data_IF_894554309927
#
_entry.id   IF_894554309927
#
_cell.length_a   1.000
_cell.length_b   1.000
_cell.length_c   1.000
_cell.angle_alpha   90.00
_cell.angle_beta   90.00
_cell.angle_gamma   90.00
#
_symmetry.space_group_name_H-M   'P 1'
#
loop_
_entity.id
_entity.type
_entity.pdbx_description
1 polymer ?
#
# COMPACT_ATOMS: atom_id res chain seq x y z
N UNK A 1 -17.13 -78.00 -37.66
CA UNK A 1 -18.38 -77.42 -36.59
C UNK A 1 -17.54 -76.27 -36.16
N UNK A 2 -18.39 -75.10 -36.22
CA UNK A 2 -17.83 -73.76 -35.80
C UNK A 2 -18.99 -73.82 -34.65
N UNK A 3 -18.16 -73.60 -33.13
CA UNK A 3 -18.76 -73.28 -32.50
C UNK A 3 -18.81 -71.56 -32.38
N UNK A 4 -19.73 -70.91 -33.19
CA UNK A 4 -19.52 -69.29 -32.79
C UNK A 4 -20.59 -69.13 -31.52
N UNK A 5 -20.70 -68.49 -30.47
CA UNK A 5 -21.06 -67.48 -29.74
C UNK A 5 -20.86 -67.61 -28.01
N UNK A 6 -20.49 -66.36 -27.50
CA UNK A 6 -20.01 -65.90 -26.40
C UNK A 6 -19.06 -64.87 -25.97
N UNK A 7 -18.96 -64.08 -26.75
CA UNK A 7 -17.72 -62.95 -26.36
C UNK A 7 -18.40 -61.89 -26.31
N UNK A 8 -19.95 -61.65 -26.95
CA UNK A 8 -20.36 -60.43 -26.68
C UNK A 8 -21.67 -59.97 -25.32
N UNK A 9 -21.57 -61.21 -24.23
CA UNK A 9 -22.79 -60.83 -22.93
C UNK A 9 -21.59 -59.98 -21.67
N UNK A 10 -20.59 -60.70 -21.91
CA UNK A 10 -19.28 -60.89 -21.20
C UNK A 10 -18.92 -58.96 -21.22
N UNK A 11 -18.68 -58.43 -22.32
CA UNK A 11 -18.35 -56.86 -22.96
C UNK A 11 -19.05 -56.23 -22.83
N UNK A 12 -20.76 -56.65 -22.54
CA UNK A 12 -21.64 -55.31 -22.43
C UNK A 12 -21.71 -55.48 -20.76
N UNK A 13 -21.24 -56.82 -20.06
CA UNK A 13 -21.67 -56.66 -18.59
C UNK A 13 -20.11 -56.05 -17.98
N UNK A 14 -19.31 -56.25 -17.90
CA UNK A 14 -18.17 -55.17 -18.03
C UNK A 14 -18.10 -53.82 -18.25
N UNK A 15 -18.59 -53.44 -19.63
CA UNK A 15 -18.95 -51.94 -19.85
C UNK A 15 -19.61 -51.28 -18.77
N UNK A 16 -21.27 -52.22 -18.64
CA UNK A 16 -22.41 -51.85 -17.87
C UNK A 16 -21.75 -51.51 -16.10
N UNK A 17 -20.64 -52.36 -15.61
CA UNK A 17 -20.11 -52.69 -14.56
C UNK A 17 -19.36 -51.28 -14.15
N UNK A 18 -18.58 -50.89 -15.22
CA UNK A 18 -17.74 -49.93 -15.58
C UNK A 18 -18.32 -48.67 -15.23
N UNK A 19 -19.67 -48.25 -15.94
CA UNK A 19 -20.18 -47.20 -16.26
C UNK A 19 -20.63 -47.11 -14.64
N UNK A 20 -21.51 -47.99 -13.70
CA UNK A 20 -21.98 -47.99 -12.58
C UNK A 20 -20.81 -47.28 -11.57
N UNK A 21 -19.82 -48.50 -11.79
CA UNK A 21 -18.89 -47.50 -10.99
C UNK A 21 -18.44 -46.08 -10.73
N UNK A 22 -18.59 -45.75 -12.23
CA UNK A 22 -18.33 -44.13 -12.21
C UNK A 22 -19.54 -43.27 -11.71
N UNK A 23 -21.20 -44.28 -11.97
CA UNK A 23 -21.77 -43.24 -11.53
C UNK A 23 -21.62 -43.18 -9.56
N UNK A 24 -21.33 -44.47 -9.57
CA UNK A 24 -21.51 -44.59 -7.88
C UNK A 24 -20.52 -43.48 -7.47
N UNK A 25 -19.43 -43.37 -7.74
CA UNK A 25 -18.38 -42.30 -7.11
C UNK A 25 -18.51 -41.50 -7.27
N UNK A 26 -19.19 -40.65 -8.25
CA UNK A 26 -19.57 -38.97 -8.39
C UNK A 26 -20.98 -38.86 -7.33
N UNK A 27 -21.83 -40.24 -7.04
CA UNK A 27 -22.53 -40.41 -5.96
C UNK A 27 -22.39 -40.27 -4.51
N UNK A 28 -21.16 -40.82 -4.23
CA UNK A 28 -20.08 -40.69 -2.92
C UNK A 28 -19.53 -39.30 -2.82
N UNK A 29 -19.37 -38.64 -4.33
CA UNK A 29 -18.22 -37.28 -4.02
C UNK A 29 -19.68 -36.11 -3.81
N UNK A 30 -20.96 -36.44 -4.62
CA UNK A 30 -22.24 -35.61 -4.18
C UNK A 30 -22.21 -35.25 -2.92
N UNK A 31 -22.45 -36.30 -2.09
CA UNK A 31 -22.92 -36.91 -0.57
C UNK A 31 -22.20 -36.22 0.07
N UNK A 32 -20.57 -36.16 -0.07
CA UNK A 32 -19.43 -36.04 0.27
C UNK A 32 -19.75 -34.33 0.73
N UNK A 33 -20.03 -33.92 -0.80
CA UNK A 33 -19.84 -32.16 -0.59
C UNK A 33 -21.43 -31.53 -0.25
N UNK A 34 -22.35 -32.54 -0.17
CA UNK A 34 -23.87 -32.75 0.84
C UNK A 34 -23.52 -32.26 2.21
N UNK A 35 -22.75 -33.36 3.09
CA UNK A 35 -22.46 -33.35 4.12
C UNK A 35 -21.72 -32.20 4.42
N UNK A 36 -20.72 -31.60 3.86
CA UNK A 36 -19.49 -30.18 4.02
C UNK A 36 -19.99 -29.56 3.88
N UNK A 37 -20.83 -29.03 2.93
CA UNK A 37 -22.05 -27.69 2.65
C UNK A 37 -23.25 -27.60 3.54
N UNK A 38 -23.72 -28.45 3.91
CA UNK A 38 -25.57 -28.64 4.97
C UNK A 38 -25.38 -29.02 5.85
N UNK A 39 -24.38 -30.04 6.29
CA UNK A 39 -24.50 -30.50 8.15
C UNK A 39 -23.14 -30.03 8.60
N UNK A 40 -22.47 -29.00 8.02
CA UNK A 40 -21.00 -28.69 8.25
C UNK A 40 -21.20 -27.21 8.19
N UNK A 41 -22.19 -27.11 7.55
CA UNK A 41 -22.33 -25.46 6.79
C UNK A 41 -21.38 -24.37 8.45
N UNK A 42 -22.49 -24.10 9.23
CA UNK A 42 -22.41 -23.52 10.65
C UNK A 42 -21.11 -23.53 11.02
N UNK A 43 -19.99 -24.45 10.94
CA UNK A 43 -19.02 -24.71 11.72
C UNK A 43 -17.96 -23.94 10.86
N UNK A 44 -18.14 -24.18 9.12
CA UNK A 44 -17.05 -23.90 8.14
C UNK A 44 -17.37 -22.18 8.09
N UNK A 45 -18.87 -21.67 8.27
CA UNK A 45 -18.71 -20.02 8.07
C UNK A 45 -18.18 -19.38 9.45
N UNK A 46 -18.61 -20.31 10.68
CA UNK A 46 -17.55 -19.68 11.96
C UNK A 46 -16.29 -19.36 11.74
N UNK A 47 -15.60 -20.49 11.14
CA UNK A 47 -14.22 -20.60 10.50
C UNK A 47 -13.79 -19.38 9.71
N UNK A 48 -14.81 -19.34 8.44
CA UNK A 48 -14.28 -18.13 7.96
C UNK A 48 -14.23 -17.24 8.22
N UNK A 49 -15.73 -16.72 8.87
CA UNK A 49 -16.11 -15.48 9.52
C UNK A 49 -14.55 -15.20 10.66
N UNK A 50 -14.35 -15.61 11.59
CA UNK A 50 -13.38 -15.42 11.81
C UNK A 50 -11.80 -15.27 11.30
N UNK A 51 -11.81 -15.77 10.12
CA UNK A 51 -10.84 -15.34 8.94
C UNK A 51 -10.50 -14.17 8.59
N UNK A 52 -11.99 -13.75 8.29
CA UNK A 52 -12.73 -11.91 7.71
C UNK A 52 -12.41 -11.06 8.38
N UNK A 53 -12.55 -11.43 10.07
CA UNK A 53 -12.36 -10.34 10.93
C UNK A 53 -11.22 -10.24 11.63
N UNK A 54 -10.17 -9.17 11.07
CA UNK A 54 -9.37 -8.99 11.66
C UNK A 54 -9.41 -7.81 12.95
N UNK A 55 -9.60 -8.50 14.05
CA UNK A 55 -9.68 -7.57 15.20
C UNK A 55 -8.58 -6.76 15.61
N UNK A 56 -8.42 -5.15 14.76
CA UNK A 56 -7.59 -4.12 15.54
C UNK A 56 -8.00 -3.49 16.54
N UNK A 57 -7.22 -3.85 17.71
CA UNK A 57 -7.20 -2.95 19.17
C UNK A 57 -6.63 -1.01 18.61
N UNK A 58 -7.63 -0.63 18.89
CA UNK A 58 -7.28 1.02 19.01
C UNK A 58 -6.66 1.08 20.08
N UNK A 59 -5.48 1.44 20.22
CA UNK A 59 -4.61 1.86 21.35
C UNK A 59 -5.00 3.23 22.20
N UNK A 60 -5.97 3.31 23.46
CA UNK A 60 -6.14 4.38 24.15
C UNK A 60 -5.14 5.70 23.94
N UNK A 61 -5.27 7.11 23.35
CA UNK A 61 -4.23 7.81 23.44
C UNK A 61 -4.01 8.66 24.69
N UNK A 62 -2.74 8.46 24.67
CA UNK A 62 -2.04 9.18 26.09
C UNK A 62 -2.47 10.27 26.52
N UNK A 63 -2.72 10.46 27.70
CA UNK A 63 -3.28 12.03 28.26
C UNK A 63 -2.31 12.65 28.55
N UNK A 64 -2.07 14.11 28.37
CA UNK A 64 -1.47 15.50 28.88
C UNK A 64 -1.12 15.47 29.47
N UNK A 65 0.39 15.43 29.38
CA UNK A 65 1.05 16.14 31.11
C UNK A 65 1.39 17.71 31.01
N UNK A 66 0.93 17.88 32.41
CA UNK A 66 1.13 19.72 32.71
C UNK A 66 1.82 19.73 33.76
N UNK A 67 2.69 20.56 33.68
CA UNK A 67 3.47 21.39 34.87
C UNK A 67 2.55 21.91 35.77
N UNK A 68 3.33 21.91 36.75
CA UNK A 68 2.39 23.24 38.12
C UNK A 68 1.40 24.21 37.94
N UNK A 69 2.61 24.81 36.33
CA UNK A 69 1.78 26.13 36.21
C UNK A 69 0.71 26.43 35.42
N UNK A 70 -0.02 25.20 35.00
CA UNK A 70 -0.41 24.46 33.78
C UNK A 70 -0.21 24.34 32.22
N UNK A 71 1.18 24.29 32.03
CA UNK A 71 1.81 24.57 30.77
C UNK A 71 1.87 22.95 30.50
N UNK A 72 1.61 22.42 28.88
CA UNK A 72 1.72 21.50 28.42
C UNK A 72 3.04 20.73 28.71
N UNK A 73 3.59 19.79 28.90
CA UNK A 73 4.65 19.40 28.84
C UNK A 73 4.77 18.25 27.66
N UNK A 74 4.22 17.18 27.95
CA UNK A 74 3.71 16.38 27.08
C UNK A 74 2.38 16.16 26.10
N UNK A 75 2.60 16.05 25.15
CA UNK A 75 1.11 15.36 23.88
C UNK A 75 1.46 14.65 22.86
N UNK A 76 -0.11 13.81 23.00
CA UNK A 76 0.17 13.05 21.65
C UNK A 76 0.35 14.23 20.11
N UNK A 77 0.94 13.35 19.89
CA UNK A 77 0.77 14.10 18.47
C UNK A 77 0.40 12.89 17.24
N UNK A 78 -0.41 12.90 15.98
CA UNK A 78 -0.67 12.07 15.17
C UNK A 78 0.27 11.91 14.70
N UNK A 79 0.81 10.74 14.24
CA UNK A 79 1.84 10.52 12.85
C UNK A 79 1.09 9.63 11.77
N UNK A 80 1.16 10.55 10.81
CA UNK A 80 0.75 9.40 9.93
C UNK A 80 1.52 9.44 8.81
N UNK A 81 0.98 7.98 7.90
CA UNK A 81 2.30 7.14 6.97
C UNK A 81 1.67 6.55 6.07
N UNK A 82 2.05 6.77 4.90
CA UNK A 82 1.71 6.61 3.65
C UNK A 82 1.59 5.19 3.01
N UNK A 83 1.85 3.75 3.76
CA UNK A 83 1.88 2.42 2.74
C UNK A 83 1.31 1.96 1.26
N UNK A 84 2.08 1.49 0.59
CA UNK A 84 1.38 0.82 -1.14
C UNK A 84 2.07 -0.49 -0.45
N UNK A 85 1.06 -1.36 -0.99
CA UNK A 85 1.76 -2.93 -1.24
C UNK A 85 1.81 -2.60 -2.40
N UNK A 86 3.22 -3.09 -3.44
CA UNK A 86 3.64 -2.98 -4.98
C UNK A 86 2.57 -4.36 -5.40
N UNK A 87 1.67 -5.05 -4.59
CA UNK A 87 1.13 -6.65 -5.07
C UNK A 87 -0.30 -6.30 -5.92
N UNK A 88 -1.17 -5.29 -4.89
CA UNK A 88 -2.19 -4.20 -5.47
C UNK A 88 -1.77 -3.71 -6.36
N UNK A 89 -0.73 -3.29 -6.65
CA UNK A 89 -0.35 -2.24 -8.02
C UNK A 89 -1.05 -2.97 -9.67
N UNK A 90 -1.56 -2.44 -10.04
CA UNK A 90 -1.78 -3.51 -11.65
C UNK A 90 -0.58 -3.60 -12.18
N UNK A 91 -0.44 -4.80 -13.01
CA UNK A 91 1.13 -5.13 -13.20
C UNK A 91 1.36 -4.29 -14.43
N UNK A 92 2.28 -4.08 -14.91
CA UNK A 92 2.73 -2.80 -15.71
C UNK A 92 3.22 -4.16 -17.16
N UNK A 93 2.66 -3.82 -18.35
CA UNK A 93 2.63 -4.78 -19.71
C UNK A 93 3.86 -2.88 -20.35
N UNK A 94 5.15 -3.77 -20.55
CA UNK A 94 5.97 -3.04 -20.56
C UNK A 94 6.48 -2.22 -21.81
N UNK A 95 5.20 -1.93 -22.85
CA UNK A 95 5.30 -2.15 -24.46
C UNK A 95 4.36 -0.75 -24.55
N UNK A 96 3.88 -0.10 -23.35
CA UNK A 96 2.70 0.90 -24.05
C UNK A 96 2.91 2.26 -23.94
N UNK A 97 3.37 3.43 -24.99
CA UNK A 97 3.37 4.33 -24.72
C UNK A 97 2.19 4.73 -24.72
N UNK A 98 2.50 6.31 -23.47
CA UNK A 98 1.30 7.41 -23.74
C UNK A 98 0.18 7.28 -23.22
N UNK A 99 0.01 6.79 -21.80
CA UNK A 99 -0.71 7.42 -20.53
C UNK A 99 0.09 6.30 -19.61
N UNK A 100 0.41 7.55 -18.34
CA UNK A 100 0.82 7.09 -17.23
C UNK A 100 -0.30 6.71 -16.30
N UNK A 101 -0.99 5.28 -16.84
CA UNK A 101 -1.98 4.62 -15.89
C UNK A 101 -2.11 4.22 -14.51
N UNK A 102 -0.59 4.68 -14.05
CA UNK A 102 -0.28 4.54 -12.62
C UNK A 102 -0.50 6.15 -11.98
N UNK A 103 0.08 7.23 -12.67
CA UNK A 103 0.11 8.61 -12.10
C UNK A 103 -1.63 9.35 -12.24
N UNK A 104 -2.21 8.66 -13.19
CA UNK A 104 -3.94 8.52 -13.08
C UNK A 104 -4.66 8.07 -12.31
N UNK A 105 -4.06 6.69 -11.38
CA UNK A 105 -4.60 6.29 -10.60
C UNK A 105 -4.82 6.68 -9.58
N UNK A 106 -3.08 7.48 -8.76
CA UNK A 106 -2.32 8.01 -7.79
C UNK A 106 -3.10 9.61 -7.72
N UNK A 107 -3.54 10.48 -9.30
CA UNK A 107 -4.32 11.37 -9.11
C UNK A 107 -5.45 11.08 -8.67
N UNK A 108 -6.48 10.08 -9.13
CA UNK A 108 -7.54 9.69 -7.86
C UNK A 108 -7.70 9.80 -6.86
N UNK A 109 -6.55 8.92 -6.35
CA UNK A 109 -6.85 8.91 -4.54
C UNK A 109 -5.69 10.26 -3.94
N UNK A 110 -5.28 10.70 -4.57
CA UNK A 110 -5.07 12.00 -4.10
C UNK A 110 -6.17 13.27 -4.29
N UNK A 111 -7.13 12.92 -5.31
CA UNK A 111 -8.40 13.89 -5.36
C UNK A 111 -9.55 13.15 -4.36
N UNK A 112 -9.30 11.75 -3.71
CA UNK A 112 -10.60 11.54 -2.76
C UNK A 112 -9.96 11.82 -1.21
N UNK A 113 -8.80 12.24 -1.11
CA UNK A 113 -7.79 12.53 -0.08
C UNK A 113 -8.13 13.95 0.19
N UNK A 114 -8.68 14.68 -1.14
CA UNK A 114 -8.82 16.47 -1.26
C UNK A 114 -7.84 17.04 -1.58
N UNK A 115 -6.10 16.11 -1.34
CA UNK A 115 -4.89 17.13 -1.85
C UNK A 115 -5.01 18.02 -3.38
N UNK A 116 -6.02 18.24 -3.65
CA UNK A 116 -6.05 19.01 -4.76
C UNK A 116 -7.35 20.45 -3.59
N UNK A 117 -7.74 20.66 -3.29
CA UNK A 117 -8.76 21.40 -2.39
C UNK A 117 -7.83 21.77 -1.12
N UNK A 118 -7.62 20.81 -0.06
CA UNK A 118 -7.41 21.18 0.84
C UNK A 118 -5.65 21.15 1.14
N UNK A 119 -5.48 22.81 1.43
CA UNK A 119 -4.21 22.76 1.72
C UNK A 119 -3.26 22.27 2.40
N UNK A 120 -4.04 21.66 3.76
CA UNK A 120 -3.55 21.31 4.92
C UNK A 120 -2.77 19.92 4.85
N UNK A 121 -3.79 18.76 4.05
CA UNK A 121 -3.39 17.71 3.28
C UNK A 121 -2.13 18.06 2.02
N UNK A 122 -2.51 18.47 0.93
CA UNK A 122 -1.35 18.88 0.52
C UNK A 122 -0.06 18.95 0.92
N UNK A 123 0.70 19.90 1.90
CA UNK A 123 1.26 20.16 2.77
C UNK A 123 2.30 19.19 3.49
N UNK A 124 0.72 18.43 3.90
CA UNK A 124 1.23 17.30 4.48
C UNK A 124 2.29 15.84 4.21
N UNK A 125 1.38 15.94 3.06
CA UNK A 125 1.76 15.08 1.88
C UNK A 125 3.26 15.13 1.50
N UNK A 126 3.40 16.28 0.97
CA UNK A 126 4.48 17.25 0.58
C UNK A 126 5.55 16.77 1.77
N UNK A 127 5.37 17.11 3.28
CA UNK A 127 6.05 16.62 3.74
C UNK A 127 6.33 15.06 4.35
N UNK A 128 5.34 14.36 4.45
CA UNK A 128 5.80 12.76 4.55
C UNK A 128 6.60 12.88 2.56
N UNK A 129 6.48 13.19 1.86
CA UNK A 129 7.10 12.03 0.66
C UNK A 129 8.15 13.07 0.56
N UNK A 130 8.63 14.34 1.04
CA UNK A 130 10.02 14.92 1.70
C UNK A 130 10.77 13.85 2.51
N UNK A 131 10.32 13.51 3.69
CA UNK A 131 11.03 12.91 5.05
C UNK A 131 11.28 11.83 4.41
N UNK A 132 10.37 11.07 3.42
CA UNK A 132 10.47 9.25 2.61
C UNK A 132 11.66 9.32 1.69
N UNK A 133 12.09 10.47 0.43
CA UNK A 133 12.75 10.59 -0.33
C UNK A 133 14.16 11.49 -0.09
N UNK A 134 13.87 12.43 0.62
CA UNK A 134 14.93 13.12 0.93
C UNK A 134 15.57 14.17 0.33
N UNK A 135 15.95 14.98 0.36
CA UNK A 135 15.85 16.09 -0.35
C UNK A 135 16.45 16.14 -1.67
N UNK A 136 17.08 15.45 -2.15
CA UNK A 136 17.87 15.68 -3.60
C UNK A 136 16.44 14.53 -4.82
N UNK A 137 16.00 13.78 -3.88
CA UNK A 137 15.33 13.01 -4.90
C UNK A 137 13.76 13.61 -5.07
N UNK A 138 13.85 14.29 -3.93
CA UNK A 138 12.21 15.36 -3.75
C UNK A 138 12.52 16.81 -4.71
N UNK A 139 13.21 17.50 -4.54
CA UNK A 139 13.08 18.11 -5.60
C UNK A 139 13.72 17.87 -7.19
N UNK A 140 14.72 16.84 -6.97
CA UNK A 140 14.35 16.42 -8.90
C UNK A 140 13.11 15.76 -9.59
N UNK A 141 12.55 15.24 -8.56
CA UNK A 141 11.19 14.84 -9.08
C UNK A 141 10.19 15.94 -9.57
N UNK A 142 10.07 16.64 -8.35
CA UNK A 142 9.18 17.67 -8.50
C UNK A 142 9.60 18.62 -9.13
N UNK A 143 10.74 18.93 -10.21
CA UNK A 143 11.10 19.70 -11.10
C UNK A 143 10.83 19.56 -12.86
N UNK A 144 11.27 17.88 -12.25
CA UNK A 144 10.95 16.88 -14.04
C UNK A 144 9.78 16.97 -13.85
N UNK A 145 8.78 17.31 -13.03
CA UNK A 145 7.07 17.31 -13.05
C UNK A 145 6.95 18.60 -13.56
N UNK A 146 8.18 19.84 -13.94
CA UNK A 146 7.48 21.11 -14.45
C UNK A 146 7.02 21.94 -13.48
N UNK A 147 7.25 21.57 -11.84
CA UNK A 147 6.77 22.13 -10.62
C UNK A 147 7.91 23.04 -10.37
N UNK A 148 7.19 25.07 -10.05
CA UNK A 148 8.12 25.97 -9.66
C UNK A 148 8.53 25.47 -8.12
N UNK A 149 9.47 25.38 -7.61
CA UNK A 149 9.75 25.60 -5.89
C UNK A 149 10.58 26.79 -5.49
N UNK A 150 9.51 27.13 -5.16
CA UNK A 150 10.27 28.00 -3.85
C UNK A 150 11.57 27.56 -3.11
N UNK A 151 12.47 28.15 -2.99
CA UNK A 151 13.78 27.96 -1.67
C UNK A 151 12.86 28.71 -0.50
N UNK A 152 13.26 28.46 0.36
CA UNK A 152 14.27 28.94 1.62
C UNK A 152 15.61 29.15 1.59
N UNK A 153 16.16 30.63 2.13
CA UNK A 153 17.71 30.89 2.21
C UNK A 153 17.90 30.58 3.67
N UNK A 154 17.59 29.36 4.09
CA UNK A 154 18.18 29.46 5.74
C UNK A 154 19.53 29.37 5.90
N UNK A 155 20.38 30.04 6.77
CA UNK A 155 21.85 29.84 7.17
C UNK A 155 21.98 28.28 7.68
N UNK A 156 22.86 27.52 7.12
CA UNK A 156 23.31 26.00 8.04
C UNK A 156 23.48 26.47 9.28
N UNK A 157 22.80 26.03 10.59
CA UNK A 157 23.45 25.81 11.75
C UNK A 157 24.99 24.90 11.73
N UNK A 158 25.91 26.09 11.60
CA UNK A 158 27.60 25.65 11.59
C UNK A 158 27.88 25.57 13.47
N UNK A 159 28.20 24.35 13.96
CA UNK A 159 29.14 24.09 14.55
C UNK A 159 30.11 24.91 15.17
N UNK A 160 30.81 25.53 15.94
CA UNK A 160 31.77 26.68 15.75
C UNK A 160 32.78 25.89 15.82
N UNK A 161 34.09 25.70 14.97
CA UNK A 161 34.99 24.81 14.67
C UNK A 161 36.23 25.40 15.20
N UNK A 162 37.08 24.63 16.43
CA UNK A 162 38.47 24.89 16.45
C UNK A 162 39.25 25.16 15.46
N UNK A 163 39.68 25.92 15.02
CA UNK A 163 41.22 26.13 14.38
C UNK A 163 42.64 27.10 15.04
N UNK A 164 43.57 26.25 15.33
CA UNK A 164 44.57 26.53 15.93
C UNK A 164 44.44 26.94 17.40
N UNK A 165 43.23 26.02 18.22
CA UNK A 165 42.64 26.64 19.62
C UNK A 165 41.92 27.39 19.93
N UNK A 166 41.61 27.97 18.83
CA UNK A 166 40.28 29.48 19.19
C UNK A 166 39.25 28.52 18.15
N UNK A 167 38.27 28.84 19.24
CA UNK A 167 36.64 28.87 18.94
C UNK A 167 36.32 30.21 17.61
N UNK A 168 36.47 29.59 16.06
CA UNK A 168 36.17 30.11 15.63
C UNK A 168 34.85 30.02 14.60
N UNK A 169 33.86 30.97 14.56
CA UNK A 169 32.37 30.26 14.27
C UNK A 169 32.71 30.36 12.63
N UNK A 170 32.02 29.15 12.39
CA UNK A 170 32.70 28.81 11.00
C UNK A 170 31.69 29.86 9.44
N UNK A 171 31.79 30.42 8.82
CA UNK A 171 30.67 30.92 7.85
C UNK A 171 29.78 29.87 7.50
N UNK A 172 27.95 30.20 7.96
CA UNK A 172 27.24 29.56 7.38
C UNK A 172 26.92 29.48 6.11
N UNK A 173 27.29 27.87 5.92
CA UNK A 173 27.06 27.78 4.30
C UNK A 173 25.15 28.38 3.99
N UNK A 174 24.73 28.49 3.03
CA UNK A 174 23.47 28.84 2.90
C UNK A 174 22.95 27.54 2.56
N UNK A 175 21.66 27.54 2.78
CA UNK A 175 20.89 25.43 2.35
C UNK A 175 19.80 26.25 2.00
N UNK A 176 19.71 25.83 0.99
CA UNK A 176 18.69 25.88 0.05
C UNK A 176 17.57 24.91 0.23
N UNK A 177 16.16 25.19 1.23
CA UNK A 177 15.45 23.78 1.52
C UNK A 177 13.93 24.19 0.51
N UNK A 178 13.39 23.48 -0.07
CA UNK A 178 11.84 23.43 -0.70
C UNK A 178 11.16 24.38 0.33
N UNK A 179 10.38 24.89 0.20
CA UNK A 179 9.23 25.82 1.04
C UNK A 179 8.25 25.06 0.76
N UNK A 180 7.92 24.11 2.22
CA UNK A 180 7.16 23.12 2.33
C UNK A 180 5.75 23.77 2.80
N UNK A 181 5.57 25.44 3.30
CA UNK A 181 4.40 26.16 3.44
C UNK A 181 3.99 26.25 2.93
N UNK A 182 4.47 26.24 1.47
CA UNK A 182 3.48 26.10 0.11
C UNK A 182 2.70 25.17 -0.56
N UNK A 183 1.33 24.86 -0.41
CA UNK A 183 1.06 23.62 -1.15
C UNK A 183 1.46 23.38 -2.74
N UNK A 184 2.24 22.11 -2.74
CA UNK A 184 2.43 21.59 -4.11
C UNK A 184 1.43 21.07 -4.65
N UNK A 185 1.52 21.28 -6.12
CA UNK A 185 0.12 20.99 -7.15
C UNK A 185 0.22 20.11 -7.45
N UNK A 186 -1.16 19.47 -7.64
CA UNK A 186 -1.66 17.38 -7.56
C UNK A 186 -0.44 17.28 -8.65
N UNK A 187 -0.23 17.61 -9.64
CA UNK A 187 1.04 16.57 -10.35
C UNK A 187 2.22 16.76 -10.13
N UNK A 188 2.63 17.70 -8.99
CA UNK A 188 3.88 17.46 -8.08
C UNK A 188 3.59 16.34 -7.06
N UNK A 189 2.78 16.49 -6.38
CA UNK A 189 2.11 15.08 -5.49
C UNK A 189 2.21 14.02 -5.85
N UNK A 190 1.67 13.79 -7.53
CA UNK A 190 1.48 12.64 -8.30
C UNK A 190 3.04 12.11 -8.59
N UNK A 191 3.34 13.07 -9.09
CA UNK A 191 5.15 12.55 -9.36
C UNK A 191 6.01 11.88 -8.22
N UNK A 192 5.62 12.72 -6.86
CA UNK A 192 6.66 12.64 -5.87
C UNK A 192 6.07 11.32 -5.12
N UNK A 193 4.48 10.45 -5.49
CA UNK A 193 4.12 9.39 -4.60
C UNK A 193 4.63 8.67 -5.47
N UNK A 194 4.80 9.14 -6.89
CA UNK A 194 5.06 7.78 -8.01
C UNK A 194 6.81 7.15 -7.80
N UNK A 195 7.53 8.16 -7.40
CA UNK A 195 9.14 8.22 -7.17
C UNK A 195 8.91 7.04 -6.34
N UNK A 196 8.04 7.72 -4.55
CA UNK A 196 8.89 7.41 -3.69
C UNK A 196 8.05 5.55 -3.97
N UNK A 197 7.20 5.01 -4.81
CA UNK A 197 6.60 3.88 -4.73
C UNK A 197 7.63 3.16 -5.58
N UNK A 198 9.03 3.60 -6.42
CA UNK A 198 9.64 3.30 -7.08
C UNK A 198 10.92 2.60 -6.66
N UNK A 199 11.07 3.46 -4.98
CA UNK A 199 12.26 3.05 -4.55
C UNK A 199 12.36 1.87 -2.91
#
# INVERSE_FOLDING_TARGET
MFEERTGRDTANFAMLAFRLGIVITFVVMVARMFQLQVLQNERYETLANRNRLLRIETPAPRGVIYDRNGTILVRNRPSFEVALVPEDLPFDDPDTEEVDEEAIEIEKVLRILRADVDRDVALRMAEILFNKLGYDDFVRTVQRAGVPITFLDEPAFVTPVTDDGRLTMAEPRKVFFPDLEQPLPLQGLVALVKRAVAI
#
